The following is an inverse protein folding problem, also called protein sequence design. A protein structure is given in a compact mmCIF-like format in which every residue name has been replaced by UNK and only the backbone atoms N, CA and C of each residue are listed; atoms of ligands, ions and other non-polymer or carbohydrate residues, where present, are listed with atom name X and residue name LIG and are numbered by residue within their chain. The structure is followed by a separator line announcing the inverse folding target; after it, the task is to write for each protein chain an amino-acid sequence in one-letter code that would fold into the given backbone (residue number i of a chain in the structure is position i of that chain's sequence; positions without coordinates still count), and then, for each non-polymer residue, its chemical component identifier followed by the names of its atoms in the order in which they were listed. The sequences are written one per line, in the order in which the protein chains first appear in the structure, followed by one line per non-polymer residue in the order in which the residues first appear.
data_IF_646506975598
#
_entry.id   IF_646506975598
#
_cell.length_a   1.000
_cell.length_b   1.000
_cell.length_c   1.000
_cell.angle_alpha   90.00
_cell.angle_beta   90.00
_cell.angle_gamma   90.00
#
_symmetry.space_group_name_H-M   'P 1'
#
loop_
_entity.id
_entity.type
_entity.pdbx_description
1 polymer ?
#
# COMPACT_ATOMS: atom_id res chain seq x y z
N UNK A 1 -9.58 -16.14 17.94
CA UNK A 1 -9.86 -15.44 17.16
C UNK A 1 -9.73 -16.21 15.90
N UNK A 2 -10.76 -16.09 14.55
CA UNK A 2 -10.65 -16.45 13.07
C UNK A 2 -8.87 -15.66 12.73
N UNK A 3 -8.42 -17.03 12.44
CA UNK A 3 -7.07 -16.86 12.25
C UNK A 3 -7.35 -16.01 10.59
N UNK A 4 -7.07 -14.51 10.00
CA UNK A 4 -7.80 -13.74 9.11
C UNK A 4 -6.38 -13.12 9.32
N UNK A 5 -6.01 -12.69 7.77
CA UNK A 5 -5.12 -12.15 7.12
C UNK A 5 -6.21 -10.93 6.41
N UNK A 6 -5.44 -9.66 6.63
CA UNK A 6 -6.11 -8.74 6.10
C UNK A 6 -4.91 -7.88 5.30
N UNK A 7 -5.58 -7.83 3.64
CA UNK A 7 -4.51 -7.26 2.74
C UNK A 7 -5.18 -5.78 2.63
N UNK A 8 -4.83 -4.46 1.95
CA UNK A 8 -5.31 -3.77 1.20
C UNK A 8 -4.71 -3.44 -0.38
N UNK A 9 -5.31 -2.96 -1.07
CA UNK A 9 -4.77 -2.29 -2.33
C UNK A 9 -5.03 -0.64 -2.89
N UNK A 10 -4.21 -0.09 -2.91
CA UNK A 10 -4.58 1.42 -3.26
C UNK A 10 -5.42 1.15 -4.53
N UNK A 11 -6.45 2.31 -4.44
CA UNK A 11 -7.06 2.71 -5.92
C UNK A 11 -7.01 4.67 -5.89
N UNK A 12 -6.52 4.86 -6.93
CA UNK A 12 -5.85 6.13 -7.40
C UNK A 12 -6.93 6.86 -8.28
N UNK A 13 -6.84 7.86 -7.71
CA UNK A 13 -7.44 8.48 -9.15
C UNK A 13 -6.39 9.28 -9.93
N UNK A 14 -7.47 10.28 -10.83
CA UNK A 14 -7.20 10.71 -12.11
C UNK A 14 -5.69 11.67 -11.88
N UNK A 15 -5.26 12.47 -10.60
CA UNK A 15 -3.99 12.96 -10.01
C UNK A 15 -2.74 12.00 -9.35
N UNK A 16 -3.37 10.31 -9.68
CA UNK A 16 -2.43 9.89 -9.05
C UNK A 16 -2.66 9.77 -6.68
N UNK A 17 -3.62 10.93 -6.70
CA UNK A 17 -3.91 10.53 -5.49
C UNK A 17 -4.85 9.26 -4.82
N UNK A 18 -4.83 8.93 -3.99
CA UNK A 18 -5.08 7.95 -3.26
C UNK A 18 -6.79 8.13 -2.98
N UNK A 19 -7.30 7.28 -4.14
CA UNK A 19 -8.95 7.89 -3.75
C UNK A 19 -9.63 6.74 -2.63
N UNK A 20 -9.18 5.76 -2.83
CA UNK A 20 -10.01 4.35 -1.75
C UNK A 20 -8.84 3.38 -1.47
N UNK A 21 -9.55 2.37 -0.80
CA UNK A 21 -8.35 0.87 -0.50
C UNK A 21 -9.84 0.03 -0.97
N UNK A 22 -8.93 -1.07 -1.90
CA UNK A 22 -9.41 -2.14 -1.86
C UNK A 22 -9.06 -3.31 -0.61
N UNK A 23 -9.80 -4.03 0.43
CA UNK A 23 -10.16 -4.55 1.32
C UNK A 23 -10.00 -6.05 0.67
N UNK A 24 -8.74 -6.87 1.34
CA UNK A 24 -8.46 -8.35 0.57
C UNK A 24 -8.64 -8.87 2.34
N UNK A 25 -9.08 -9.83 2.34
CA UNK A 25 -9.91 -10.96 3.20
C UNK A 25 -9.27 -12.33 2.75
N UNK A 26 -8.65 -12.83 4.16
CA UNK A 26 -8.54 -14.59 4.07
C UNK A 26 -8.67 -15.05 5.41
N UNK A 27 -9.10 -16.27 5.47
CA UNK A 27 -9.02 -16.99 6.79
C UNK A 27 -9.22 -18.49 5.96
N UNK A 28 -8.64 -19.47 7.15
CA UNK A 28 -9.24 -21.08 7.27
C UNK A 28 -10.51 -21.33 6.94
N UNK A 29 -11.29 -21.03 6.78
CA UNK A 29 -12.72 -20.50 6.87
C UNK A 29 -13.45 -19.14 6.28
N UNK A 30 -12.23 -19.16 5.28
CA UNK A 30 -12.78 -17.70 4.57
C UNK A 30 -12.01 -17.65 3.30
N UNK A 31 -13.19 -18.26 2.03
CA UNK A 31 -12.89 -18.22 0.83
C UNK A 31 -14.25 -17.60 0.26
N UNK A 32 -13.85 -16.17 -0.31
CA UNK A 32 -14.81 -15.88 -1.54
C UNK A 32 -15.37 -16.70 -2.45
N UNK A 33 -13.98 -16.89 -3.18
CA UNK A 33 -14.21 -17.59 -4.25
C UNK A 33 -15.02 -19.08 -4.62
N UNK A 34 -15.07 -19.83 -3.31
CA UNK A 34 -15.99 -20.99 -3.20
C UNK A 34 -17.49 -20.75 -3.43
N UNK A 35 -18.38 -21.35 -4.72
CA UNK A 35 -19.84 -21.06 -5.01
C UNK A 35 -20.99 -21.74 -3.94
N UNK A 36 -19.95 -22.62 -2.67
CA UNK A 36 -21.21 -23.04 -1.93
C UNK A 36 -20.18 -22.00 -0.42
N UNK A 37 -21.01 -21.15 -0.37
CA UNK A 37 -21.22 -20.52 0.87
C UNK A 37 -19.99 -19.46 1.99
N UNK A 38 -19.76 -18.72 1.20
CA UNK A 38 -19.74 -17.62 2.42
C UNK A 38 -21.25 -17.45 3.75
N UNK A 39 -20.57 -18.44 4.86
CA UNK A 39 -21.63 -18.58 5.48
C UNK A 39 -21.74 -17.53 6.48
N UNK A 40 -23.05 -17.37 7.17
CA UNK A 40 -23.04 -15.82 8.18
C UNK A 40 -22.01 -15.54 9.43
N UNK A 41 -21.29 -17.11 9.24
CA UNK A 41 -20.08 -16.88 10.21
C UNK A 41 -19.29 -15.94 9.42
N UNK A 42 -18.79 -16.02 8.02
CA UNK A 42 -18.08 -15.41 7.61
C UNK A 42 -18.33 -13.52 7.05
N UNK A 43 -19.72 -13.50 7.03
CA UNK A 43 -20.22 -12.26 7.07
C UNK A 43 -19.81 -11.47 8.01
N UNK A 44 -20.71 -11.97 9.65
CA UNK A 44 -19.87 -11.54 10.72
C UNK A 44 -18.72 -11.43 10.97
N UNK A 45 -17.91 -12.48 10.48
CA UNK A 45 -16.61 -12.14 10.59
C UNK A 45 -15.63 -10.53 10.03
N UNK A 46 -15.94 -10.49 8.63
CA UNK A 46 -15.54 -9.32 7.88
C UNK A 46 -16.22 -7.95 8.81
N UNK A 47 -17.24 -7.90 9.81
CA UNK A 47 -17.71 -6.56 9.91
C UNK A 47 -17.39 -6.87 10.99
N UNK A 48 -17.19 -7.31 12.25
CA UNK A 48 -16.36 -7.84 13.54
C UNK A 48 -15.37 -7.18 13.15
N UNK A 49 -14.22 -8.47 12.48
CA UNK A 49 -12.26 -7.71 12.29
C UNK A 49 -12.66 -6.18 11.87
N UNK A 50 -13.80 -5.71 10.90
CA UNK A 50 -13.27 -4.73 10.24
C UNK A 50 -13.98 -3.12 11.66
N UNK A 51 -14.93 -3.78 12.85
CA UNK A 51 -14.94 -2.70 13.78
C UNK A 51 -14.12 -2.87 14.70
N UNK A 52 -13.92 -3.83 15.30
CA UNK A 52 -12.12 -4.48 15.66
C UNK A 52 -11.20 -3.83 15.60
N UNK A 53 -10.93 -4.02 14.43
CA UNK A 53 -9.64 -3.50 13.98
C UNK A 53 -9.35 -1.38 13.44
N UNK A 54 -10.79 -1.57 13.84
CA UNK A 54 -11.43 -0.09 13.12
C UNK A 54 -10.87 0.05 11.82
N UNK A 55 -11.67 0.66 10.89
CA UNK A 55 -11.43 1.48 9.66
C UNK A 55 -10.15 2.74 9.64
N UNK A 56 -10.16 3.32 10.50
CA UNK A 56 -9.67 4.03 10.54
C UNK A 56 -7.91 3.59 10.31
N UNK A 57 -7.37 2.53 11.18
CA UNK A 57 -6.13 1.71 11.28
C UNK A 57 -5.71 1.59 9.63
N UNK A 58 -7.04 0.57 9.07
CA UNK A 58 -6.50 0.10 7.82
C UNK A 58 -6.75 0.77 6.43
N UNK A 59 -7.60 1.55 6.48
CA UNK A 59 -7.72 2.36 5.54
C UNK A 59 -7.38 4.15 5.72
N UNK A 60 -7.19 4.82 6.63
CA UNK A 60 -7.24 6.24 7.32
C UNK A 60 -7.86 6.77 6.97
N UNK A 61 -8.06 8.02 6.11
CA UNK A 61 -9.80 8.51 6.20
C UNK A 61 -10.15 8.24 4.68
N UNK A 62 -9.74 7.16 3.97
CA UNK A 62 -10.31 7.08 2.72
C UNK A 62 -11.38 5.57 2.72
N UNK A 63 -11.63 5.50 1.55
CA UNK A 63 -13.37 4.88 1.40
C UNK A 63 -12.24 3.33 1.29
N UNK A 64 -13.35 2.41 1.97
CA UNK A 64 -12.81 0.69 1.73
C UNK A 64 -13.25 0.38 0.76
N UNK A 65 -13.31 -0.39 -0.09
CA UNK A 65 -14.21 -1.37 -1.47
C UNK A 65 -13.69 -2.36 -0.41
N UNK A 66 -14.94 -3.16 -0.62
CA UNK A 66 -15.38 -4.23 0.11
C UNK A 66 -16.55 -5.39 -0.76
N UNK A 67 -15.59 -6.88 -0.88
CA UNK A 67 -16.26 -7.51 -1.55
C UNK A 67 -17.57 -8.34 -0.47
N UNK A 68 -18.60 -7.82 -1.64
CA UNK A 68 -19.92 -8.85 -0.82
C UNK A 68 -20.67 -9.83 -1.91
N UNK A 69 -20.70 -10.98 -1.60
CA UNK A 69 -21.34 -11.78 -1.64
C UNK A 69 -23.08 -12.01 -2.01
N UNK A 70 -23.69 -12.85 -2.47
CA UNK A 70 -25.09 -12.84 -2.92
C UNK A 70 -25.92 -12.45 -1.52
N UNK A 71 -25.12 -13.47 -0.12
CA UNK A 71 -25.62 -13.47 0.92
C UNK A 71 -25.52 -12.33 1.72
N UNK A 72 -24.47 -11.06 1.49
CA UNK A 72 -24.46 -10.46 2.40
C UNK A 72 -25.66 -9.16 1.97
N UNK A 73 -25.25 -9.19 0.70
CA UNK A 73 -26.03 -8.26 -0.03
C UNK A 73 -27.85 -8.57 0.33
N UNK A 74 -28.29 -10.03 0.28
CA UNK A 74 -29.62 -9.91 0.78
C UNK A 74 -29.35 -9.99 2.54
N UNK A 75 -28.58 -10.08 3.27
CA UNK A 75 -28.84 -9.82 4.69
C UNK A 75 -28.52 -8.31 4.83
N UNK A 76 -28.40 -7.05 4.22
CA UNK A 76 -27.99 -6.12 4.25
C UNK A 76 -27.10 -5.60 5.33
N UNK A 77 -25.78 -6.43 5.00
CA UNK A 77 -24.63 -6.79 5.96
C UNK A 77 -23.93 -4.97 5.77
N UNK A 78 -24.11 -4.43 4.68
CA UNK A 78 -23.33 -2.82 4.33
C UNK A 78 -24.18 -1.79 5.18
N UNK A 79 -25.50 -2.40 5.98
CA UNK A 79 -26.32 -1.39 6.66
C UNK A 79 -25.43 -1.25 8.36
N UNK A 80 -24.95 -2.16 8.39
CA UNK A 80 -23.94 -2.01 9.57
C UNK A 80 -22.65 -1.54 9.97
N UNK A 81 -22.62 -0.94 8.58
CA UNK A 81 -21.13 -0.03 8.17
C UNK A 81 -21.19 1.35 7.76
N UNK A 82 -20.15 2.30 8.02
CA UNK A 82 -20.13 3.47 8.08
C UNK A 82 -20.45 3.82 6.75
N UNK A 83 -21.82 4.18 6.37
CA UNK A 83 -21.70 4.37 4.51
C UNK A 83 -20.88 5.12 3.74
N UNK A 84 -20.70 6.26 4.92
CA UNK A 84 -19.81 7.59 4.14
C UNK A 84 -18.17 6.78 3.74
N UNK A 85 -17.94 5.50 4.28
CA UNK A 85 -16.73 5.15 4.50
C UNK A 85 -16.65 3.88 3.76
N UNK A 86 -17.41 3.05 2.75
CA UNK A 86 -17.37 1.80 2.34
C UNK A 86 -18.21 2.08 1.03
N UNK A 87 -17.43 1.40 0.11
CA UNK A 87 -18.28 1.22 -1.05
C UNK A 87 -18.29 -0.71 -1.31
N UNK A 88 -19.53 -0.60 -1.55
CA UNK A 88 -19.90 -2.34 -1.83
C UNK A 88 -19.44 -2.45 -3.19
N UNK A 89 -18.36 -3.88 -2.95
CA UNK A 89 -18.03 -3.97 -4.49
C UNK A 89 -19.01 -5.92 -4.45
N UNK A 90 -19.70 -5.61 -5.93
CA UNK A 90 -20.35 -6.46 -5.99
C UNK A 90 -19.45 -7.71 -7.59
N UNK A 91 -19.32 -8.75 -6.83
CA UNK A 91 -18.55 -10.02 -7.42
C UNK A 91 -18.52 -10.39 -8.59
N UNK A 92 -18.61 -10.67 -9.61
CA UNK A 92 -18.35 -11.12 -10.32
C UNK A 92 -19.40 -12.55 -10.74
N UNK A 93 -19.36 -12.79 -9.67
CA UNK A 93 -19.90 -14.40 -9.86
C UNK A 93 -21.34 -14.24 -8.79
N UNK A 94 -21.57 -13.36 -8.37
CA UNK A 94 -23.16 -12.94 -8.13
C UNK A 94 -24.53 -13.42 -8.95
N UNK A 95 -25.32 -14.56 -8.86
CA UNK A 95 -26.53 -14.29 -9.79
C UNK A 95 -27.09 -12.90 -10.07
N UNK A 96 -27.71 -12.33 -10.79
CA UNK A 96 -28.36 -10.97 -10.84
C UNK A 96 -29.81 -11.58 -11.19
N UNK A 97 -30.84 -11.57 -9.90
CA UNK A 97 -31.96 -11.99 -10.12
C UNK A 97 -32.52 -10.68 -9.64
N UNK A 98 -34.16 -10.75 -9.39
CA UNK A 98 -34.57 -9.27 -9.41
C UNK A 98 -34.64 -9.30 -7.71
N UNK A 99 -33.97 -10.11 -6.72
CA UNK A 99 -34.09 -9.94 -5.67
C UNK A 99 -33.03 -8.98 -5.09
N UNK A 100 -31.71 -9.56 -5.94
CA UNK A 100 -30.06 -8.63 -5.75
C UNK A 100 -30.20 -7.34 -6.00
N UNK A 101 -30.47 -6.84 -7.60
CA UNK A 101 -31.40 -5.79 -8.31
C UNK A 101 -31.77 -5.13 -7.28
N UNK A 102 -33.15 -5.10 -6.51
CA UNK A 102 -34.17 -4.72 -5.70
C UNK A 102 -33.19 -4.26 -4.27
N UNK A 103 -32.62 -4.81 -4.09
CA UNK A 103 -31.50 -5.11 -2.50
C UNK A 103 -30.28 -3.86 -3.16
N UNK A 104 -29.39 -3.98 -3.87
CA UNK A 104 -28.51 -2.94 -4.10
C UNK A 104 -29.31 -1.70 -5.16
N UNK A 105 -30.56 -1.25 -5.28
CA UNK A 105 -31.34 -0.62 -5.87
C UNK A 105 -31.58 0.25 -4.57
N UNK A 106 -32.37 -0.34 -3.69
CA UNK A 106 -32.38 0.21 -2.17
C UNK A 106 -31.16 1.02 -1.52
N UNK A 107 -29.92 -0.21 -1.03
CA UNK A 107 -28.69 0.58 -0.93
C UNK A 107 -28.25 1.71 -1.43
N UNK A 108 -28.44 1.43 -3.26
CA UNK A 108 -27.94 3.08 -3.81
C UNK A 108 -29.08 4.40 -3.89
N UNK A 109 -30.27 4.09 -3.26
CA UNK A 109 -30.61 4.87 -3.21
C UNK A 109 -31.00 5.40 -1.62
N UNK A 110 -30.31 4.51 -0.91
CA UNK A 110 -30.15 5.12 0.66
C UNK A 110 -28.46 5.98 0.73
N UNK A 111 -27.99 5.88 -0.43
CA UNK A 111 -26.53 6.72 -0.93
C UNK A 111 -25.19 5.86 -0.60
N UNK A 112 -25.48 4.69 -0.91
CA UNK A 112 -24.25 4.39 -0.42
C UNK A 112 -23.55 3.36 -2.08
N UNK A 113 -22.24 3.93 -2.13
CA UNK A 113 -21.30 3.86 -3.81
C UNK A 113 -21.70 2.40 -3.80
N UNK A 114 -22.12 1.84 -4.65
CA UNK A 114 -22.06 0.61 -5.59
C UNK A 114 -21.22 0.19 -6.34
N UNK A 115 -20.08 -0.33 -6.67
CA UNK A 115 -18.85 -0.76 -7.75
C UNK A 115 -19.12 -2.51 -7.66
N UNK A 116 -19.32 -2.76 -9.54
CA UNK A 116 -19.00 -3.89 -10.13
C UNK A 116 -17.71 -4.32 -10.52
N UNK A 117 -17.56 -5.52 -10.05
CA UNK A 117 -16.21 -6.23 -9.94
C UNK A 117 -15.94 -6.61 -11.14
N UNK A 118 -15.27 -7.08 -11.64
CA UNK A 118 -14.53 -8.07 -13.18
C UNK A 118 -15.34 -8.10 -14.36
N UNK A 119 -16.06 -6.97 -14.57
CA UNK A 119 -17.49 -6.29 -15.32
C UNK A 119 -16.91 -6.91 -16.77
N UNK A 120 -17.90 -7.71 -17.37
CA UNK A 120 -17.98 -8.27 -18.41
C UNK A 120 -19.54 -7.81 -18.65
N UNK A 121 -19.61 -6.68 -20.36
CA UNK A 121 -20.84 -6.40 -20.33
C UNK A 121 -21.80 -7.60 -21.26
N UNK A 122 -22.99 -7.90 -20.24
CA UNK A 122 -24.15 -8.77 -20.96
C UNK A 122 -25.19 -8.38 -20.30
N UNK A 123 -26.54 -8.87 -21.05
CA UNK A 123 -27.92 -8.27 -21.01
C UNK A 123 -28.68 -8.41 -19.30
N UNK A 124 -27.81 -9.23 -18.82
CA UNK A 124 -27.99 -9.85 -17.34
C UNK A 124 -27.81 -8.68 -16.35
N UNK A 125 -26.38 -8.04 -17.06
CA UNK A 125 -26.10 -6.92 -15.64
C UNK A 125 -26.77 -5.37 -15.79
N UNK A 126 -27.18 -5.01 -17.06
CA UNK A 126 -27.93 -3.57 -17.66
C UNK A 126 -29.12 -3.27 -16.04
N UNK A 127 -29.56 -4.05 -15.61
CA UNK A 127 -30.49 -3.35 -14.51
C UNK A 127 -29.69 -3.12 -13.46
N UNK A 128 -28.40 -3.50 -13.21
CA UNK A 128 -27.20 -2.88 -12.19
C UNK A 128 -26.65 -1.74 -13.00
N UNK A 129 -26.38 -1.84 -14.58
CA UNK A 129 -25.46 -0.73 -14.66
C UNK A 129 -26.24 0.79 -14.78
N UNK A 130 -27.52 0.44 -14.81
CA UNK A 130 -28.09 2.01 -14.51
C UNK A 130 -28.29 2.76 -13.56
N UNK A 131 -27.21 2.00 -12.04
CA UNK A 131 -27.38 2.69 -10.83
C UNK A 131 -25.97 2.56 -10.35
N UNK A 132 -25.05 1.64 -11.09
CA UNK A 132 -23.81 1.61 -10.24
C UNK A 132 -22.98 2.71 -10.48
N UNK A 133 -22.52 3.24 -9.06
CA UNK A 133 -21.54 4.38 -9.50
C UNK A 133 -20.01 3.77 -9.97
N UNK A 134 -19.58 2.95 -10.14
CA UNK A 134 -17.98 2.75 -10.51
C UNK A 134 -18.31 1.20 -10.77
N UNK A 135 -17.44 0.75 -12.18
CA UNK A 135 -17.25 -0.51 -12.72
C UNK A 135 -15.78 -0.27 -12.72
N UNK A 136 -15.40 -1.99 -12.45
CA UNK A 136 -14.21 -2.62 -12.71
C UNK A 136 -13.49 -3.05 -13.67
N UNK A 137 -12.73 -2.43 -14.52
CA UNK A 137 -12.26 -3.20 -15.73
C UNK A 137 -10.86 -4.01 -15.86
N UNK A 138 -10.66 -5.35 -15.72
CA UNK A 138 -9.90 -5.62 -15.67
C UNK A 138 -9.23 -5.75 -17.09
N UNK A 139 -8.09 -4.93 -17.69
CA UNK A 139 -7.28 -4.15 -18.49
C UNK A 139 -6.64 -5.99 -19.03
N UNK A 140 -5.82 -6.35 -18.66
CA UNK A 140 -4.66 -7.75 -18.62
C UNK A 140 -5.69 -8.72 -19.41
N UNK A 141 -6.98 -9.27 -18.63
CA UNK A 141 -7.75 -10.31 -18.96
C UNK A 141 -9.00 -9.93 -20.45
N UNK A 142 -9.35 -8.59 -20.55
CA UNK A 142 -9.66 -7.78 -21.57
C UNK A 142 -8.54 -7.78 -22.66
N UNK A 143 -7.50 -7.12 -22.81
CA UNK A 143 -7.40 -6.61 -23.75
C UNK A 143 -7.67 -5.58 -23.90
N UNK A 144 -6.70 -4.63 -24.62
CA UNK A 144 -6.50 -3.03 -25.34
C UNK A 144 -8.05 -3.02 -25.82
N UNK A 145 -7.93 -3.85 -27.01
CA UNK A 145 -9.25 -3.72 -28.21
C UNK A 145 -10.83 -3.64 -27.20
N UNK A 146 -11.09 -4.77 -26.63
CA UNK A 146 -12.74 -4.90 -26.20
C UNK A 146 -12.72 -3.55 -24.70
N UNK A 147 -11.39 -3.72 -23.89
CA UNK A 147 -11.41 -2.62 -23.25
C UNK A 147 -12.15 -1.64 -23.76
N UNK A 148 -11.50 -0.67 -24.84
CA UNK A 148 -12.29 0.27 -25.50
C UNK A 148 -13.49 0.61 -26.02
N UNK A 149 -13.96 -1.00 -26.52
CA UNK A 149 -15.32 -0.91 -26.77
C UNK A 149 -16.34 -1.05 -25.81
N UNK A 150 -15.81 -1.74 -24.50
CA UNK A 150 -16.89 -1.76 -23.63
C UNK A 150 -17.19 -0.12 -23.08
N UNK A 151 -15.75 0.37 -22.58
CA UNK A 151 -15.98 1.94 -22.18
C UNK A 151 -16.66 2.90 -23.53
N UNK A 152 -16.64 2.62 -24.76
CA UNK A 152 -17.60 3.28 -25.63
C UNK A 152 -19.05 2.66 -25.21
N UNK A 153 -19.44 1.53 -24.98
CA UNK A 153 -20.72 1.35 -24.23
C UNK A 153 -20.97 1.33 -23.28
N UNK A 154 -20.39 1.72 -22.05
CA UNK A 154 -20.54 2.28 -20.69
C UNK A 154 -20.76 4.15 -20.80
N UNK A 155 -20.26 4.47 -21.57
CA UNK A 155 -20.76 6.26 -21.83
C UNK A 155 -22.00 7.23 -21.73
N UNK A 156 -23.09 6.31 -22.11
CA UNK A 156 -24.28 6.41 -21.85
C UNK A 156 -24.57 6.82 -21.05
N UNK A 157 -24.37 5.78 -19.63
CA UNK A 157 -24.70 5.75 -18.44
C UNK A 157 -23.26 6.73 -17.10
N UNK A 158 -24.53 6.82 -16.42
CA UNK A 158 -23.33 7.90 -15.64
C UNK A 158 -22.66 6.57 -14.38
N UNK A 159 -21.65 6.29 -14.54
CA UNK A 159 -20.79 5.41 -13.86
C UNK A 159 -19.28 5.92 -14.25
N UNK A 160 -18.65 5.70 -13.13
CA UNK A 160 -17.11 5.89 -13.55
C UNK A 160 -16.35 4.51 -13.43
N UNK A 161 -15.49 4.68 -14.45
CA UNK A 161 -14.37 3.55 -14.45
C UNK A 161 -13.39 3.38 -13.75
N UNK A 162 -13.06 2.44 -13.31
CA UNK A 162 -11.94 1.90 -12.52
C UNK A 162 -11.38 0.87 -13.19
N UNK A 163 -9.67 1.41 -13.34
CA UNK A 163 -8.84 0.37 -14.43
C UNK A 163 -7.85 -0.77 -13.39
N UNK A 164 -8.21 -2.23 -13.67
CA UNK A 164 -7.61 -2.73 -12.76
C UNK A 164 -6.64 -3.52 -13.38
N UNK A 165 -5.34 -3.74 -12.67
CA UNK A 165 -3.99 -4.54 -13.37
C UNK A 165 -3.30 -3.73 -13.98
N UNK A 166 -3.35 -2.42 -13.74
CA UNK A 166 -2.50 -1.36 -14.78
C UNK A 166 -1.35 -1.58 -13.94
N UNK A 167 0.01 -1.88 -15.08
CA UNK A 167 1.51 -2.13 -14.82
C UNK A 167 2.11 -0.93 -15.18
N UNK A 168 1.90 -0.12 -16.19
CA UNK A 168 2.76 0.83 -17.07
C UNK A 168 2.21 2.05 -16.85
N UNK A 169 2.88 3.09 -16.22
CA UNK A 169 2.96 4.55 -16.77
C UNK A 169 1.79 4.79 -18.34
N UNK A 170 2.40 4.15 -19.55
CA UNK A 170 2.06 4.22 -20.20
C UNK A 170 0.52 3.72 -20.43
N UNK A 171 -0.27 2.49 -20.04
CA UNK A 171 -1.35 2.23 -19.79
C UNK A 171 -1.75 2.65 -19.28
N UNK A 172 -1.51 3.46 -18.23
CA UNK A 172 -2.33 4.48 -17.23
C UNK A 172 -2.13 5.96 -18.19
N UNK A 173 -1.50 6.36 -18.83
CA UNK A 173 -2.06 7.70 -19.91
C UNK A 173 -3.28 7.04 -20.87
N UNK A 174 -3.06 6.04 -21.31
CA UNK A 174 -3.60 5.56 -22.37
C UNK A 174 -5.70 5.41 -21.95
N UNK A 175 -5.51 4.72 -20.44
CA UNK A 175 -6.39 4.41 -19.44
C UNK A 175 -7.42 5.80 -19.49
N UNK A 176 -6.48 6.48 -18.89
CA UNK A 176 -6.90 7.82 -18.90
C UNK A 176 -7.68 8.68 -19.92
N UNK A 177 -6.88 8.58 -21.03
CA UNK A 177 -7.68 8.94 -22.47
C UNK A 177 -8.89 8.69 -22.96
N UNK A 178 -8.81 6.98 -22.52
CA UNK A 178 -9.67 6.66 -22.88
C UNK A 178 -11.40 6.85 -21.78
N UNK A 179 -10.98 7.59 -20.69
CA UNK A 179 -12.49 8.06 -19.99
C UNK A 179 -11.97 7.30 -18.62
N UNK A 180 -11.52 6.53 -18.33
CA UNK A 180 -11.24 6.21 -16.86
C UNK A 180 -11.12 6.92 -15.82
N UNK A 181 -11.42 6.65 -14.90
CA UNK A 181 -11.43 7.57 -13.38
C UNK A 181 -10.14 7.43 -12.15
N UNK A 182 -10.44 5.97 -11.90
CA UNK A 182 -9.76 5.49 -11.39
C UNK A 182 -8.95 4.32 -11.76
N UNK A 183 -7.90 3.59 -11.04
CA UNK A 183 -6.76 3.11 -11.28
C UNK A 183 -6.17 2.30 -10.41
N UNK A 184 -5.78 1.06 -10.42
CA UNK A 184 -5.62 0.19 -9.21
C UNK A 184 -4.70 -0.93 -10.50
N UNK A 185 -2.60 -0.80 -9.49
CA UNK A 185 -1.85 -1.40 -10.35
C UNK A 185 -0.66 -1.28 -9.66
N UNK A 186 0.40 -2.32 -10.26
CA UNK A 186 1.61 -1.61 -9.90
C UNK A 186 2.28 -0.95 -10.52
N UNK A 187 2.49 -0.54 -11.09
CA UNK A 187 2.82 1.04 -12.21
C UNK A 187 3.80 2.22 -10.93
N UNK A 188 3.01 2.29 -10.06
CA UNK A 188 3.52 3.50 -8.54
C UNK A 188 4.60 2.70 -8.76
N UNK A 189 4.92 1.91 -8.13
CA UNK A 189 6.27 0.60 -7.85
C UNK A 189 7.02 0.94 -9.14
N UNK A 190 6.74 0.78 -9.84
CA UNK A 190 7.81 0.55 -11.11
C UNK A 190 8.70 1.96 -11.49
N UNK A 191 9.79 1.99 -11.74
CA UNK A 191 10.38 3.02 -12.41
C UNK A 191 10.00 2.96 -13.99
N UNK A 192 10.38 4.26 -13.86
CA UNK A 192 10.18 5.18 -15.34
C UNK A 192 11.37 5.28 -16.02
N UNK A 193 11.96 4.14 -16.48
CA UNK A 193 13.04 4.31 -16.95
C UNK A 193 13.32 5.17 -18.18
N UNK A 194 13.88 6.46 -18.10
CA UNK A 194 14.30 6.76 -19.11
C UNK A 194 15.85 7.21 -19.50
N UNK A 195 16.14 6.43 -20.60
CA UNK A 195 17.57 6.24 -20.85
C UNK A 195 17.93 7.22 -21.13
N UNK A 196 19.56 7.07 -20.37
CA UNK A 196 20.50 8.67 -20.26
C UNK A 196 20.13 10.12 -19.62
N UNK A 197 19.10 9.90 -18.64
CA UNK A 197 18.66 11.01 -17.63
C UNK A 197 19.94 11.06 -16.74
N UNK A 198 20.59 12.08 -16.41
CA UNK A 198 21.75 12.65 -15.44
C UNK A 198 20.85 12.75 -13.67
N UNK A 199 20.75 11.99 -13.21
CA UNK A 199 20.27 12.86 -12.05
C UNK A 199 20.52 14.11 -11.60
N UNK A 200 19.06 14.49 -11.13
CA UNK A 200 19.24 15.86 -10.46
C UNK A 200 19.84 16.04 -9.50
N UNK A 201 20.19 17.34 -9.16
CA UNK A 201 20.68 18.00 -8.03
C UNK A 201 20.04 17.80 -6.61
N UNK A 202 19.00 17.36 -6.27
CA UNK A 202 18.23 16.83 -5.50
C UNK A 202 18.37 15.54 -5.37
N UNK A 203 18.62 14.66 -6.40
CA UNK A 203 18.88 13.48 -6.32
C UNK A 203 20.20 12.84 -5.87
N UNK A 204 21.18 13.93 -6.65
CA UNK A 204 22.47 13.46 -6.39
C UNK A 204 22.50 14.05 -4.50
N UNK A 205 21.55 15.24 -4.02
CA UNK A 205 21.77 15.93 -2.37
C UNK A 205 21.37 14.19 -1.65
N UNK A 206 20.39 13.51 -2.56
CA UNK A 206 20.06 12.56 -1.26
C UNK A 206 20.62 11.79 -1.44
N UNK A 207 21.13 10.98 -2.21
CA UNK A 207 22.21 9.79 -2.68
C UNK A 207 23.37 10.07 -1.86
N UNK A 208 24.14 11.48 -1.68
CA UNK A 208 24.84 11.64 -0.36
C UNK A 208 24.50 11.30 1.06
N UNK A 209 23.45 11.61 1.37
CA UNK A 209 23.17 11.72 2.69
C UNK A 209 22.36 10.09 2.53
N UNK A 210 22.05 9.43 1.99
CA UNK A 210 22.13 7.84 1.87
C UNK A 210 23.80 7.37 2.05
N UNK A 211 24.34 7.55 1.43
CA UNK A 211 25.57 7.10 1.45
C UNK A 211 26.49 7.44 3.03
N UNK A 212 26.15 8.43 3.69
CA UNK A 212 26.68 9.05 4.42
C UNK A 212 25.71 8.28 5.72
N UNK A 213 24.66 8.50 5.92
CA UNK A 213 23.68 7.64 7.12
C UNK A 213 24.20 5.86 6.97
N UNK A 214 24.43 5.51 5.53
CA UNK A 214 24.48 3.84 5.51
C UNK A 214 25.78 3.50 5.69
N UNK A 215 26.75 4.16 5.54
CA UNK A 215 28.30 4.09 5.70
C UNK A 215 28.31 3.17 7.30
N UNK A 216 29.01 2.15 7.50
CA UNK A 216 29.43 1.26 8.42
C UNK A 216 30.42 2.39 9.06
N UNK A 217 30.84 3.27 9.03
CA UNK A 217 32.28 4.01 10.08
C UNK A 217 31.34 4.94 10.50
N UNK A 218 29.60 5.33 9.97
CA UNK A 218 29.68 6.54 10.46
C UNK A 218 29.60 7.28 11.56
N UNK A 219 30.13 7.90 12.14
CA UNK A 219 30.02 8.24 13.48
C UNK A 219 28.76 9.28 14.08
N UNK A 220 28.50 9.47 15.39
CA UNK A 220 27.58 10.72 15.74
C UNK A 220 27.83 11.86 15.39
N UNK A 221 29.33 12.85 15.15
CA UNK A 221 29.57 13.78 14.70
C UNK A 221 29.30 13.88 13.38
N UNK A 222 29.38 12.87 12.35
CA UNK A 222 29.47 13.16 11.56
C UNK A 222 27.72 13.44 10.54
N UNK A 223 27.00 12.94 11.57
CA UNK A 223 25.29 13.31 11.49
C UNK A 223 25.21 14.66 11.83
N UNK A 224 25.95 14.98 12.82
CA UNK A 224 25.28 16.11 13.71
C UNK A 224 25.58 17.33 12.61
N UNK A 225 27.35 17.37 11.79
CA UNK A 225 27.27 18.26 10.80
C UNK A 225 26.69 18.20 9.74
N UNK A 226 26.35 17.64 9.34
CA UNK A 226 24.97 16.85 8.23
C UNK A 226 23.83 17.76 8.15
N UNK A 227 23.44 17.37 9.99
CA UNK A 227 21.82 18.32 9.81
C UNK A 227 22.00 19.65 10.21
N UNK A 228 23.28 19.96 11.23
CA UNK A 228 23.18 21.04 11.40
C UNK A 228 23.70 21.95 10.43
N UNK A 229 23.85 21.53 9.15
CA UNK A 229 24.55 22.99 7.93
C UNK A 229 22.72 22.93 7.19
N UNK A 230 21.96 22.38 7.28
CA UNK A 230 20.49 22.52 6.51
C UNK A 230 19.45 22.87 8.17
N UNK A 231 19.05 24.39 8.20
CA UNK A 231 17.76 24.23 8.88
C UNK A 231 16.76 23.21 8.31
N UNK A 232 16.46 23.23 7.79
CA UNK A 232 15.19 22.43 7.22
C UNK A 232 15.07 21.24 7.84
N UNK A 233 16.31 20.44 7.71
CA UNK A 233 16.60 19.14 8.25
C UNK A 233 16.98 19.38 9.92
N UNK A 234 17.19 20.67 10.41
CA UNK A 234 17.62 20.64 12.21
C UNK A 234 16.25 20.56 12.59
N UNK A 235 15.06 21.38 11.82
CA UNK A 235 13.59 21.73 12.28
C UNK A 235 13.22 20.29 11.98
N UNK A 236 13.11 19.78 11.07
CA UNK A 236 12.52 18.71 10.76
C UNK A 236 12.55 17.33 12.15
N UNK A 237 14.51 17.12 12.66
CA UNK A 237 14.84 16.27 13.55
C UNK A 237 14.11 16.83 14.85
N UNK A 238 14.14 18.21 15.18
CA UNK A 238 13.65 18.38 16.68
C UNK A 238 11.92 18.36 16.34
N UNK A 239 11.40 18.83 15.74
CA UNK A 239 9.78 18.57 15.06
C UNK A 239 9.37 16.94 15.44
N UNK A 240 10.01 16.21 14.84
CA UNK A 240 10.09 14.72 14.97
C UNK A 240 10.32 14.08 16.14
N UNK A 241 11.35 14.42 16.84
CA UNK A 241 11.86 14.01 18.17
C UNK A 241 10.86 14.34 19.14
N UNK A 242 10.33 15.43 18.84
CA UNK A 242 9.17 16.15 20.00
C UNK A 242 7.60 15.72 19.35
N UNK A 243 7.63 14.41 18.62
CA UNK A 243 5.74 14.40 18.48
C UNK A 243 5.33 13.50 19.29
N UNK A 244 4.28 13.36 19.17
CA UNK A 244 3.68 12.51 20.24
C UNK A 244 4.25 10.98 20.02
N UNK A 245 4.30 10.27 19.04
CA UNK A 245 5.40 8.95 19.06
C UNK A 245 6.21 8.97 20.16
N UNK A 246 7.21 9.69 20.36
CA UNK A 246 8.11 9.66 21.66
C UNK A 246 7.74 9.72 22.81
N UNK A 247 6.76 10.42 23.00
CA UNK A 247 6.19 10.80 24.26
C UNK A 247 6.86 11.42 25.30
N UNK A 248 7.63 12.59 24.97
CA UNK A 248 8.75 13.33 25.54
C UNK A 248 7.96 13.62 26.94
N UNK A 249 8.81 14.03 28.25
CA UNK A 249 8.76 14.77 29.45
C UNK A 249 8.91 16.19 29.42
N UNK A 250 9.71 16.50 28.13
CA UNK A 250 10.42 17.68 28.25
C UNK A 250 10.62 17.84 26.48
N UNK A 251 10.63 18.74 25.65
CA UNK A 251 10.84 19.34 24.55
C UNK A 251 11.67 19.27 24.64
N UNK A 252 12.67 18.35 23.30
CA UNK A 252 14.25 18.71 23.08
C UNK A 252 14.63 19.91 21.99
N UNK A 253 15.27 20.67 22.37
CA UNK A 253 15.51 21.96 21.63
C UNK A 253 17.05 22.25 21.05
N UNK A 254 17.85 21.00 21.28
CA UNK A 254 18.99 21.21 20.35
C UNK A 254 19.30 19.86 19.54
N UNK A 255 20.09 19.79 18.30
CA UNK A 255 20.16 18.40 17.66
C UNK A 255 21.08 17.46 18.41
N UNK A 256 22.05 18.17 19.21
CA UNK A 256 23.08 16.98 20.02
C UNK A 256 21.87 16.44 20.97
N UNK A 257 21.63 17.24 21.80
CA UNK A 257 20.34 16.34 22.83
C UNK A 257 19.40 15.56 21.71
N UNK A 258 18.70 15.81 20.69
CA UNK A 258 18.24 14.79 19.84
C UNK A 258 18.76 13.86 19.40
N UNK A 259 20.39 13.59 18.85
CA UNK A 259 21.00 12.48 18.86
C UNK A 259 21.33 12.21 19.49
N UNK A 260 21.22 12.53 20.81
CA UNK A 260 22.03 11.55 22.39
C UNK A 260 20.93 10.68 22.56
N UNK A 261 19.87 11.40 22.19
CA UNK A 261 18.47 10.79 22.87
C UNK A 261 18.07 9.49 21.85
N UNK A 262 18.14 9.63 20.73
CA UNK A 262 17.53 8.87 19.70
C UNK A 262 18.53 7.50 19.58
N UNK A 263 20.13 8.08 19.48
CA UNK A 263 20.85 7.20 19.86
C UNK A 263 21.25 7.07 17.95
N UNK A 264 22.49 6.27 17.11
CA UNK A 264 22.67 6.56 15.99
C UNK A 264 22.37 5.47 14.83
N UNK A 265 22.16 4.25 15.37
CA UNK A 265 20.68 3.49 14.54
C UNK A 265 19.25 4.39 14.32
N UNK A 266 19.11 4.99 15.32
CA UNK A 266 17.68 5.96 15.09
C UNK A 266 17.72 7.27 14.35
N UNK A 267 18.85 7.90 13.86
CA UNK A 267 18.95 9.07 12.99
C UNK A 267 19.22 8.42 11.92
N UNK A 268 20.31 7.10 12.05
CA UNK A 268 20.49 6.65 10.44
C UNK A 268 18.79 6.18 9.73
N UNK A 269 18.23 5.24 10.89
CA UNK A 269 16.74 5.54 10.35
C UNK A 269 15.82 6.73 9.57
N UNK A 270 15.86 7.04 10.37
CA UNK A 270 14.99 8.88 10.52
C UNK A 270 15.95 9.57 9.16
N UNK A 271 17.15 9.72 8.84
CA UNK A 271 17.48 10.28 7.45
C UNK A 271 17.51 9.44 6.22
N UNK A 272 17.38 8.06 6.45
CA UNK A 272 16.65 7.08 5.32
C UNK A 272 15.38 7.60 4.78
N UNK A 273 14.51 7.51 5.99
CA UNK A 273 13.13 8.01 5.81
C UNK A 273 12.94 9.43 4.83
N UNK A 274 13.79 10.47 5.91
CA UNK A 274 13.43 11.31 5.26
C UNK A 274 13.79 12.00 3.56
N UNK A 275 15.37 11.22 3.75
CA UNK A 275 15.94 11.04 2.18
C UNK A 275 15.08 10.90 1.26
N UNK A 276 14.69 9.57 1.24
CA UNK A 276 13.52 8.81 0.69
C UNK A 276 12.25 9.73 0.37
N UNK A 277 11.56 10.01 1.72
CA UNK A 277 10.73 10.87 1.16
C UNK A 277 11.27 12.79 0.22
N UNK A 278 11.99 12.51 0.33
CA UNK A 278 12.59 14.24 -0.08
C UNK A 278 12.79 13.72 -1.69
N UNK A 279 13.27 12.73 -1.95
CA UNK A 279 14.10 12.21 -3.10
C UNK A 279 12.12 12.48 -4.31
N UNK A 280 11.29 11.87 -3.60
CA UNK A 280 9.80 11.29 -4.59
C UNK A 280 9.42 12.41 -4.88
N UNK A 281 9.03 12.59 -6.09
CA UNK A 281 8.00 13.75 -6.84
C UNK A 281 7.07 12.32 -7.03
N UNK A 282 6.65 11.32 -6.45
CA UNK A 282 6.19 10.10 -7.00
C UNK A 282 5.11 10.24 -5.63
N UNK A 283 3.41 10.05 -5.94
CA UNK A 283 2.55 9.82 -4.96
C UNK A 283 2.82 9.73 -3.48
N UNK A 284 2.15 9.93 -2.73
CA UNK A 284 2.45 9.60 -1.21
C UNK A 284 2.34 8.26 -0.55
N UNK A 285 2.13 7.52 -1.34
CA UNK A 285 1.47 6.15 -1.40
C UNK A 285 3.25 5.16 -1.86
N UNK A 286 4.08 5.59 -2.60
CA UNK A 286 4.99 4.98 -2.97
C UNK A 286 5.92 5.03 -1.79
N UNK A 287 6.07 6.26 -1.30
CA UNK A 287 6.35 6.81 0.30
C UNK A 287 6.17 5.86 1.05
N UNK A 288 4.65 5.19 1.51
CA UNK A 288 3.95 4.75 2.95
C UNK A 288 4.38 3.05 2.39
N UNK A 289 4.23 2.38 1.10
CA UNK A 289 4.62 1.29 0.79
C UNK A 289 5.96 1.18 1.53
N UNK A 290 6.72 1.71 0.78
CA UNK A 290 8.55 1.63 1.35
C UNK A 290 8.40 1.91 2.82
N UNK A 291 8.07 2.17 3.49
CA UNK A 291 7.88 2.48 4.78
C UNK A 291 7.26 1.27 5.67
N UNK A 292 5.90 0.48 4.91
CA UNK A 292 5.65 -0.05 5.53
C UNK A 292 6.14 -1.53 5.41
N UNK A 293 7.00 -1.84 3.66
CA UNK A 293 7.49 -2.90 3.48
C UNK A 293 9.04 -2.59 4.31
N UNK A 294 9.93 -1.35 4.81
CA UNK A 294 10.88 -1.74 5.70
C UNK A 294 10.15 -2.24 7.11
N UNK A 295 9.70 -1.63 7.35
CA UNK A 295 8.87 -1.98 8.77
C UNK A 295 8.51 -3.46 9.25
N UNK A 296 7.88 -4.48 8.11
CA UNK A 296 7.27 -5.35 8.33
C UNK A 296 8.34 -6.04 7.83
N UNK A 297 9.42 -5.86 7.46
CA UNK A 297 10.98 -6.70 7.03
C UNK A 297 11.76 -7.01 8.90
N UNK A 298 11.99 -5.34 9.66
CA UNK A 298 12.06 -5.45 10.86
C UNK A 298 11.16 -6.17 11.78
N UNK A 299 9.92 -6.24 11.83
CA UNK A 299 9.33 -6.91 12.70
C UNK A 299 9.23 -8.56 12.44
N UNK A 300 9.15 -9.13 11.20
CA UNK A 300 9.62 -10.15 10.64
C UNK A 300 11.39 -11.12 11.44
N UNK A 301 12.31 -10.06 11.20
CA UNK A 301 13.57 -10.44 11.77
C UNK A 301 13.40 -10.20 13.23
N UNK A 302 12.62 -9.78 13.81
CA UNK A 302 12.46 -9.27 15.53
C UNK A 302 11.60 -11.12 16.02
N UNK A 303 10.88 -11.38 15.65
CA UNK A 303 9.48 -12.62 15.55
C UNK A 303 10.85 -13.76 15.58
N UNK A 304 11.53 -14.13 14.51
CA UNK A 304 12.79 -14.95 14.30
C UNK A 304 14.02 -14.78 15.21
N UNK A 305 13.86 -13.78 16.50
CA UNK A 305 15.10 -13.52 17.39
C UNK A 305 16.55 -12.93 16.20
N UNK A 306 16.07 -12.27 15.42
CA UNK A 306 17.12 -11.54 14.49
C UNK A 306 16.99 -9.97 14.98
N UNK A 307 17.95 -9.13 15.09
CA UNK A 307 17.41 -8.27 15.81
C UNK A 307 18.36 -7.10 14.84
N UNK A 308 18.85 -7.59 13.88
CA UNK A 308 19.65 -6.58 13.24
C UNK A 308 18.80 -5.86 12.10
N UNK A 309 19.20 -4.27 12.14
CA UNK A 309 18.36 -3.24 11.56
C UNK A 309 18.90 -3.33 10.07
N UNK A 310 19.37 -4.42 9.25
CA UNK A 310 19.20 -4.32 7.81
C UNK A 310 18.38 -4.97 7.79
N UNK A 311 17.28 -5.20 8.16
CA UNK A 311 15.99 -5.92 7.51
C UNK A 311 14.95 -4.65 7.57
N UNK A 312 15.14 -3.49 8.14
CA UNK A 312 14.51 -2.60 7.65
C UNK A 312 14.48 -1.64 6.52
N UNK A 313 16.25 -1.52 6.54
CA UNK A 313 17.12 -1.61 5.39
C UNK A 313 16.79 -1.85 3.76
N UNK A 314 16.96 -2.93 4.14
CA UNK A 314 16.09 -3.96 2.93
C UNK A 314 15.20 -3.69 2.56
N UNK A 315 14.45 -3.65 3.36
CA UNK A 315 12.62 -3.03 2.92
C UNK A 315 12.56 -2.28 1.79
N UNK A 316 13.33 -0.94 2.93
CA UNK A 316 12.90 0.40 2.28
C UNK A 316 14.13 0.96 1.09
N UNK A 317 14.72 0.03 1.15
CA UNK A 317 15.84 0.39 -0.18
C UNK A 317 15.34 -0.68 -1.82
N UNK A 318 14.54 -1.69 -1.21
CA UNK A 318 14.00 -2.39 -2.60
C UNK A 318 13.34 -1.61 -3.17
N UNK A 319 12.81 -0.72 -2.88
CA UNK A 319 11.98 0.44 -3.87
C UNK A 319 12.71 1.13 -4.67
N UNK A 320 14.31 1.86 -4.26
CA UNK A 320 15.27 2.91 -4.10
C UNK A 320 14.94 2.87 -6.22
N UNK A 321 14.75 1.65 -6.93
CA UNK A 321 14.90 1.95 -8.28
C UNK A 321 13.38 2.76 -8.86
N UNK A 322 12.39 2.42 -8.04
CA UNK A 322 11.33 3.22 -8.17
C UNK A 322 10.86 5.14 -7.70
N UNK A 323 11.86 5.22 -6.69
CA UNK A 323 12.04 6.53 -6.10
C UNK A 323 13.33 7.36 -7.08
N UNK A 324 14.14 6.49 -7.79
CA UNK A 324 15.29 7.32 -8.55
C UNK A 324 14.95 6.98 -10.08
N UNK A 325 13.82 6.26 -10.42
CA UNK A 325 13.45 6.11 -11.76
C UNK A 325 14.55 5.46 -12.61
N UNK A 326 15.39 4.34 -11.99
CA UNK A 326 16.58 3.92 -12.48
C UNK A 326 16.28 2.07 -12.32
N UNK A 327 17.36 1.52 -13.04
CA UNK A 327 17.29 -0.24 -12.29
C UNK A 327 17.77 0.12 -11.21
N UNK A 328 17.08 -0.71 -10.59
CA UNK A 328 17.45 -1.04 -8.86
C UNK A 328 19.43 -1.56 -8.53
N UNK A 329 19.83 -2.36 -9.24
CA UNK A 329 20.77 -2.53 -9.68
C UNK A 329 21.76 -0.93 -9.81
N UNK A 330 21.64 -0.35 -10.72
CA UNK A 330 22.07 0.79 -10.66
C UNK A 330 22.05 1.91 -9.18
N UNK A 331 20.54 1.97 -8.88
CA UNK A 331 20.60 2.67 -7.68
C UNK A 331 21.45 2.32 -5.87
N UNK A 332 21.29 0.92 -6.17
CA UNK A 332 22.13 0.20 -5.08
C UNK A 332 23.31 0.76 -5.14
N UNK A 333 24.41 0.66 -6.56
CA UNK A 333 25.82 0.31 -6.55
C UNK A 333 26.11 1.96 -6.19
N UNK A 334 25.34 2.97 -6.53
CA UNK A 334 25.72 4.24 -5.80
C UNK A 334 25.84 4.21 -4.08
N UNK A 335 25.11 2.59 -3.27
CA UNK A 335 25.22 3.44 -1.64
C UNK A 335 26.68 2.59 -1.23
N UNK A 336 27.14 2.71 0.05
CA UNK A 336 28.17 2.10 0.59
C UNK A 336 27.39 0.78 1.05
N UNK A 337 26.83 -0.13 0.50
CA UNK A 337 26.16 -1.52 1.28
C UNK A 337 26.70 -2.64 1.40
N UNK A 338 26.47 -3.19 2.51
CA UNK A 338 27.08 -4.43 2.06
C UNK A 338 26.89 -5.59 1.28
N UNK A 339 27.52 -6.75 1.18
CA UNK A 339 27.10 -7.69 -0.01
C UNK A 339 25.78 -8.24 -0.03
N UNK A 340 25.91 -8.63 1.77
CA UNK A 340 24.59 -8.99 2.23
C UNK A 340 23.30 -8.84 2.06
N UNK A 341 23.35 -7.23 2.24
CA UNK A 341 22.21 -6.15 2.08
C UNK A 341 21.58 -6.13 0.41
N UNK A 342 22.94 -6.15 -0.18
CA UNK A 342 22.62 -6.00 -2.00
C UNK A 342 21.83 -7.32 -2.32
N UNK A 343 22.37 -8.50 -1.88
CA UNK A 343 22.05 -9.55 -2.43
C UNK A 343 20.40 -10.10 -1.93
N UNK A 344 20.50 -9.53 -0.75
CA UNK A 344 19.00 -9.81 -0.35
C UNK A 344 17.65 -8.79 -1.07
N UNK A 345 18.64 -7.81 -1.42
CA UNK A 345 17.46 -6.97 -2.00
C UNK A 345 17.32 -7.29 -3.27
N UNK A 346 18.17 -7.91 -3.78
CA UNK A 346 18.21 -8.14 -5.82
C UNK A 346 17.94 -9.34 -5.96
N UNK A 347 18.60 -10.60 -5.21
CA UNK A 347 18.07 -11.87 -5.08
C UNK A 347 17.28 -12.42 -4.22
N UNK A 348 16.71 -12.53 -3.64
CA UNK A 348 15.79 -12.16 -2.41
C UNK A 348 16.77 -13.55 -1.61
N UNK A 349 18.03 -13.59 -1.54
CA UNK A 349 18.98 -14.80 -1.00
C UNK A 349 19.59 -13.71 0.68
N UNK A 350 19.36 -15.26 1.38
CA UNK A 350 20.02 -14.94 2.72
C UNK A 350 18.56 -14.48 3.80
N UNK A 351 18.33 -14.43 5.17
CA UNK A 351 17.48 -14.25 5.63
C UNK A 351 16.71 -13.07 5.75
N UNK A 352 17.55 -11.63 5.28
CA UNK A 352 16.72 -10.05 4.94
C UNK A 352 16.05 -10.65 3.81
N UNK A 353 16.38 -11.11 2.77
CA UNK A 353 15.52 -11.43 1.34
C UNK A 353 14.89 -12.45 1.41
N UNK A 354 14.41 -13.24 2.35
CA UNK A 354 13.45 -14.55 2.62
C UNK A 354 12.35 -13.35 3.12
N UNK A 355 12.60 -12.90 4.46
CA UNK A 355 11.90 -11.77 4.62
C UNK A 355 11.17 -10.35 3.75
N UNK A 356 12.29 -10.04 2.76
CA UNK A 356 11.65 -9.18 1.99
C UNK A 356 10.48 -10.22 0.95
N UNK A 357 10.75 -11.67 0.48
CA UNK A 357 9.68 -11.80 -0.48
C UNK A 357 8.53 -12.46 0.21
N UNK A 358 8.41 -12.78 1.67
CA UNK A 358 7.64 -12.39 1.71
C UNK A 358 6.54 -11.37 2.16
N UNK A 359 7.05 -10.13 2.67
CA UNK A 359 6.54 -9.06 2.51
C UNK A 359 6.07 -8.97 1.30
N UNK A 360 6.77 -8.47 -0.01
CA UNK A 360 6.14 -8.70 -1.29
C UNK A 360 5.05 -9.50 -1.64
N UNK A 361 4.97 -11.02 -1.16
CA UNK A 361 4.40 -12.08 -1.88
C UNK A 361 2.60 -11.27 -0.64
N UNK A 362 3.12 -10.80 0.37
CA UNK A 362 1.98 -10.04 0.86
C UNK A 362 1.40 -9.24 0.54
N UNK A 363 2.29 -8.14 0.34
CA UNK A 363 1.59 -6.55 -0.76
C UNK A 363 1.17 -7.19 -1.99
N UNK A 364 1.47 -8.32 -2.36
CA UNK A 364 0.59 -8.67 -4.20
C UNK A 364 -0.29 -9.75 -4.08
N UNK A 365 -0.90 -9.87 -2.72
CA UNK A 365 -1.90 -10.94 -1.91
C UNK A 365 -1.30 -12.06 -2.95
N UNK A 366 -0.46 -12.59 -2.91
CA UNK A 366 0.32 -14.09 -3.47
C UNK A 366 0.15 -14.55 -1.70
N UNK A 367 -1.10 -15.40 -1.60
CA UNK A 367 -1.24 -16.15 -0.58
C UNK A 367 -0.22 -17.26 -0.27
N UNK A 368 0.03 -18.16 -1.48
CA UNK A 368 0.53 -19.18 -1.20
C UNK A 368 1.81 -19.00 -1.35
N UNK A 369 2.71 -18.32 -1.38
CA UNK A 369 3.92 -17.43 -1.21
C UNK A 369 4.48 -16.24 0.20
N UNK A 370 3.49 -16.40 1.04
CA UNK A 370 3.37 -15.52 2.28
C UNK A 370 3.83 -16.84 3.44
N UNK A 371 5.30 -16.74 3.11
CA UNK A 371 6.35 -18.04 4.35
C UNK A 371 7.11 -17.00 4.39
N UNK A 372 8.06 -16.93 6.45
CA UNK A 372 8.69 -16.65 6.56
C UNK A 372 9.31 -17.60 7.54
N UNK A 373 10.35 -18.51 7.45
CA UNK A 373 10.27 -19.41 8.77
C UNK A 373 8.95 -19.97 9.18
N UNK A 374 9.04 -20.25 9.99
CA UNK A 374 8.27 -21.29 11.23
C UNK A 374 7.00 -20.05 11.50
N UNK A 375 6.82 -18.50 11.63
CA UNK A 375 5.89 -17.59 11.92
C UNK A 375 4.81 -18.66 11.18
N UNK A 376 3.51 -18.34 11.60
CA UNK A 376 1.93 -18.25 11.12
C UNK A 376 1.53 -17.16 10.55
N UNK A 377 0.54 -17.23 9.23
CA UNK A 377 0.23 -16.53 8.54
C UNK A 377 -0.44 -15.09 9.49
N UNK A 378 -0.87 -15.73 10.32
CA UNK A 378 -1.96 -14.86 11.19
C UNK A 378 -1.00 -13.51 12.24
N UNK A 379 0.06 -14.27 12.22
CA UNK A 379 1.00 -13.19 13.04
C UNK A 379 1.94 -12.84 12.06
N UNK A 380 2.12 -13.06 10.86
CA UNK A 380 2.95 -12.18 9.60
C UNK A 380 1.47 -10.94 9.51
N UNK A 381 0.31 -11.53 9.19
CA UNK A 381 -0.96 -10.35 9.60
C UNK A 381 -0.49 -8.99 10.55
N UNK A 382 -0.56 -9.58 11.47
CA UNK A 382 -0.32 -8.51 12.40
C UNK A 382 0.57 -7.62 12.43
N UNK A 383 1.63 -7.98 12.09
CA UNK A 383 3.08 -7.22 11.98
C UNK A 383 2.27 -6.42 10.29
N UNK A 384 1.80 -6.53 9.63
CA UNK A 384 1.80 -5.57 8.90
C UNK A 384 0.69 -4.94 9.19
N UNK A 385 -0.48 -4.82 9.84
CA UNK A 385 -1.24 -4.54 10.84
C UNK A 385 -0.64 -3.17 11.36
N UNK A 386 0.54 -3.67 12.19
CA UNK A 386 1.37 -2.55 13.24
C UNK A 386 2.03 -1.81 11.88
N UNK A 387 2.24 -2.54 11.03
CA UNK A 387 3.46 -1.80 10.16
C UNK A 387 2.72 -0.52 9.99
N UNK A 388 1.41 -0.67 9.24
CA UNK A 388 0.52 0.33 8.60
C UNK A 388 0.84 1.73 9.79
N UNK A 389 0.32 1.17 11.01
CA UNK A 389 -0.08 2.25 12.11
C UNK A 389 1.24 3.13 12.21
N UNK A 390 2.44 2.60 12.11
CA UNK A 390 3.42 3.00 12.39
C UNK A 390 4.25 3.71 11.06
N UNK A 391 3.66 3.52 9.83
CA UNK A 391 3.99 4.29 8.84
C UNK A 391 3.23 5.59 8.47
N UNK A 392 2.01 5.36 9.17
CA UNK A 392 1.03 6.76 9.61
C UNK A 392 1.58 7.30 10.25
N UNK A 393 1.75 7.17 11.42
CA UNK A 393 2.36 8.53 12.68
C UNK A 393 3.90 8.53 11.78
N UNK A 394 4.75 8.09 11.27
CA UNK A 394 5.49 8.51 10.88
C UNK A 394 5.17 9.56 9.65
N UNK A 395 4.80 8.93 8.88
CA UNK A 395 4.25 9.93 7.56
C UNK A 395 3.76 11.48 8.03
N UNK A 396 3.31 11.69 9.28
CA UNK A 396 2.51 12.61 9.79
C UNK A 396 3.27 13.45 10.49
N UNK A 397 5.15 12.81 10.77
CA UNK A 397 5.47 13.49 11.48
C UNK A 397 6.99 14.24 10.23
N UNK A 398 6.96 13.83 9.26
CA UNK A 398 8.06 14.02 8.51
C UNK A 398 7.72 15.14 7.49
N UNK A 399 6.43 15.20 6.94
CA UNK A 399 5.73 16.57 6.38
C UNK A 399 6.13 17.68 7.12
#
# INVERSE_FOLDING_TARGET
MADIIIGRQQIFDKKLDIYAYELLFRGSDFDLNHKEGATQATNQVITDTILELGLNTIVGSHKAFINFTTQNILDKTPLHLPKDRIVIEVLENVEIDSRIVANLKELSNLGYIIALDDFVFSEEWTPLVEFADIIKLDIMEMGESKTRDLIKQLKPYNVQLLAEKVETYAEYQYLLELGCDYFQGFFFNKPNIVSGKRLSVNQTAAIQLLNTANNPDVEFDDLTKIISLDVGLSYKLLHYINSAFFALPNKVSSINHAISYLGLKEIKRWINILTLASLSNKPEAVMQNALIRGKMCEELAGLSGDKSDNFFLIGILSNLDSLLDMPLNDALSQLPLADDIVSAILHKKGLGGEALKCVISYEHWDISSISFKDIDQSVIGDTYIKSINWAKDIMGNIK
#
